data_IF_755310729524
#
_entry.id   IF_755310729524
#
_cell.length_a   1.000
_cell.length_b   1.000
_cell.length_c   1.000
_cell.angle_alpha   90.00
_cell.angle_beta   90.00
_cell.angle_gamma   90.00
#
_symmetry.space_group_name_H-M   'P 1'
#
loop_
_entity.id
_entity.type
_entity.pdbx_description
1 polymer ?
#
# COMPACT_ATOMS: atom_id res chain seq x y z
N UNK A 1 -12.98 1.34 13.62
CA UNK A 1 -13.38 2.73 14.13
C UNK A 1 -15.31 2.51 14.08
N UNK A 2 -15.85 2.22 12.52
CA UNK A 2 -16.84 1.82 12.57
C UNK A 2 -16.92 1.03 11.61
N UNK A 3 -18.12 0.85 10.96
CA UNK A 3 -18.72 0.03 9.92
C UNK A 3 -19.13 1.23 8.75
N UNK A 4 -19.69 1.90 9.48
CA UNK A 4 -20.38 3.16 8.63
C UNK A 4 -18.87 3.92 8.08
N UNK A 5 -18.32 4.13 6.32
CA UNK A 5 -16.93 4.58 6.15
C UNK A 5 -17.53 6.30 5.89
N UNK A 6 -18.12 6.88 6.87
CA UNK A 6 -18.27 8.01 6.25
C UNK A 6 -18.29 8.48 7.95
N UNK A 7 -17.89 7.74 8.68
CA UNK A 7 -17.51 7.76 10.01
C UNK A 7 -16.07 7.61 10.22
N UNK A 8 -15.64 6.40 9.56
CA UNK A 8 -14.12 6.06 9.29
C UNK A 8 -13.49 7.40 8.85
N UNK A 9 -13.91 8.02 7.76
CA UNK A 9 -13.26 8.77 6.55
C UNK A 9 -12.83 10.00 7.56
N UNK A 10 -13.44 11.13 8.64
CA UNK A 10 -13.03 11.94 9.55
C UNK A 10 -11.78 11.36 10.19
N UNK A 11 -12.41 10.44 10.83
CA UNK A 11 -11.68 9.90 12.13
C UNK A 11 -10.02 9.02 12.04
N UNK A 12 -10.28 8.60 10.58
CA UNK A 12 -9.19 8.06 10.30
C UNK A 12 -7.97 9.46 10.24
N UNK A 13 -8.72 10.22 9.15
CA UNK A 13 -7.81 11.71 8.34
C UNK A 13 -7.44 12.65 9.70
N UNK A 14 -8.18 12.36 10.92
CA UNK A 14 -7.77 13.33 12.11
C UNK A 14 -6.60 12.13 12.97
N UNK A 15 -7.00 10.99 12.62
CA UNK A 15 -5.32 10.11 13.38
C UNK A 15 -4.00 10.29 12.64
N UNK A 16 -4.61 10.78 11.32
CA UNK A 16 -3.09 10.73 10.70
C UNK A 16 -2.54 12.11 10.71
N UNK A 17 -2.96 13.01 10.95
CA UNK A 17 -3.03 13.99 11.51
C UNK A 17 -2.22 14.27 13.00
N UNK A 18 -2.74 13.57 13.48
CA UNK A 18 -2.29 13.47 15.49
C UNK A 18 -0.73 12.64 15.10
N UNK A 19 -0.77 11.97 14.49
CA UNK A 19 0.61 10.99 13.83
C UNK A 19 1.53 11.67 13.44
N UNK A 20 1.08 12.42 12.25
CA UNK A 20 2.14 13.01 11.29
C UNK A 20 2.32 14.64 11.36
N UNK A 21 1.17 15.32 12.18
CA UNK A 21 1.24 16.36 11.89
C UNK A 21 0.18 17.25 11.04
N UNK A 22 -0.13 18.48 10.99
CA UNK A 22 -1.02 18.51 9.23
C UNK A 22 -0.16 19.18 8.67
N UNK A 23 -0.62 18.51 7.23
CA UNK A 23 -0.11 19.56 6.22
C UNK A 23 -0.03 20.75 5.78
N UNK A 24 1.13 21.30 5.32
CA UNK A 24 1.58 22.60 5.21
C UNK A 24 1.30 23.21 6.62
N UNK A 25 1.69 23.07 7.64
CA UNK A 25 2.36 23.54 8.81
C UNK A 25 3.24 22.85 8.93
N UNK A 26 4.35 23.99 9.75
CA UNK A 26 6.07 23.48 10.32
C UNK A 26 5.68 22.12 11.42
N UNK A 27 4.74 21.75 12.23
CA UNK A 27 4.77 20.57 12.68
C UNK A 27 4.28 19.12 11.83
N UNK A 28 4.46 19.13 10.24
CA UNK A 28 3.58 17.89 9.37
C UNK A 28 5.48 17.03 9.64
N UNK A 29 5.63 16.23 10.03
CA UNK A 29 6.79 15.25 9.61
C UNK A 29 7.79 15.83 10.56
N UNK A 30 7.12 17.12 11.48
CA UNK A 30 8.06 17.03 12.42
C UNK A 30 9.26 15.89 13.59
N UNK A 31 10.39 16.79 14.03
CA UNK A 31 11.05 15.30 14.49
C UNK A 31 10.60 14.53 15.47
N UNK A 32 9.37 15.08 16.12
CA UNK A 32 8.36 14.72 17.25
C UNK A 32 7.38 13.95 16.55
N UNK A 33 7.24 13.47 15.44
CA UNK A 33 6.18 12.94 13.98
C UNK A 33 6.75 11.45 14.03
N UNK A 34 5.89 10.62 13.45
CA UNK A 34 5.84 9.85 12.84
C UNK A 34 5.02 9.39 11.86
N UNK A 35 5.17 8.79 11.07
CA UNK A 35 4.17 8.36 9.65
C UNK A 35 3.06 7.65 10.03
N UNK A 36 1.96 7.57 9.80
CA UNK A 36 1.59 7.03 9.43
C UNK A 36 1.25 5.82 8.09
N UNK A 37 0.24 4.88 8.54
CA UNK A 37 0.40 3.96 7.09
C UNK A 37 -1.48 3.41 7.62
N UNK A 38 -2.05 3.66 6.31
CA UNK A 38 -3.59 3.78 6.22
C UNK A 38 -3.57 2.08 5.68
N UNK A 39 -4.25 1.02 6.23
CA UNK A 39 -4.76 -0.54 6.09
C UNK A 39 -5.97 -0.93 6.36
N UNK A 40 -6.45 -2.23 5.50
CA UNK A 40 -5.30 -2.49 4.75
C UNK A 40 -6.14 -2.09 3.72
N UNK A 41 -5.63 -1.81 2.02
CA UNK A 41 -5.95 -1.07 0.90
C UNK A 41 -6.24 -2.02 0.49
N UNK A 42 -7.81 -2.40 -0.19
CA UNK A 42 -8.62 -2.50 0.24
C UNK A 42 -9.86 -3.62 0.55
N UNK A 43 -10.93 -3.29 1.17
CA UNK A 43 -12.31 -4.57 1.43
C UNK A 43 -11.38 -5.69 2.58
N UNK A 44 -9.98 -5.17 3.16
CA UNK A 44 -10.20 -6.14 4.02
C UNK A 44 -11.14 -6.64 5.15
N UNK A 45 -12.27 -6.24 5.59
CA UNK A 45 -13.41 -6.15 6.59
C UNK A 45 -14.45 -6.56 5.92
N UNK A 46 -14.17 -6.89 3.70
CA UNK A 46 -15.81 -7.08 3.49
C UNK A 46 -15.60 -8.69 2.59
N UNK A 47 -14.28 -9.66 3.46
CA UNK A 47 -14.28 -11.17 3.18
C UNK A 47 -15.57 -11.63 3.17
N UNK A 48 -15.98 -12.97 1.77
CA UNK A 48 -17.11 -13.54 1.87
C UNK A 48 -16.61 -14.36 3.97
N UNK A 49 -18.11 -14.13 4.68
CA UNK A 49 -18.37 -14.73 5.70
C UNK A 49 -17.15 -13.87 6.69
N UNK A 50 -16.59 -13.47 6.44
CA UNK A 50 -15.52 -12.59 7.20
C UNK A 50 -13.80 -13.63 7.51
N UNK A 51 -14.03 -14.47 6.27
CA UNK A 51 -12.53 -15.10 6.14
C UNK A 51 -11.24 -14.35 6.25
N UNK A 52 -10.52 -14.56 7.24
CA UNK A 52 -9.23 -13.68 6.88
C UNK A 52 -8.69 -14.12 5.58
N UNK A 53 -8.21 -12.88 4.82
CA UNK A 53 -7.32 -13.46 3.48
C UNK A 53 -8.75 -13.96 2.70
N UNK A 54 -9.27 -13.80 3.22
CA UNK A 54 -10.43 -14.85 1.58
C UNK A 54 -10.92 -13.60 0.71
N UNK A 55 -11.79 -13.65 0.11
CA UNK A 55 -12.30 -13.35 -1.02
C UNK A 55 -13.33 -12.30 -1.11
N UNK A 56 -13.47 -10.89 -1.18
CA UNK A 56 -14.76 -10.26 -1.82
C UNK A 56 -14.61 -9.91 -2.88
N UNK A 57 -16.17 -10.80 -3.56
CA UNK A 57 -16.65 -11.06 -4.43
C UNK A 57 -18.11 -9.51 -4.41
N UNK A 58 -17.93 -9.34 -6.04
CA UNK A 58 -18.81 -7.59 -6.16
C UNK A 58 -18.66 -6.82 -6.87
N UNK A 59 -18.89 -5.84 -7.42
CA UNK A 59 -19.51 -4.68 -8.01
C UNK A 59 -18.12 -3.73 -7.40
N UNK A 60 -17.29 -3.18 -8.15
CA UNK A 60 -16.01 -2.93 -7.94
C UNK A 60 -16.38 -1.24 -7.77
N UNK A 61 -17.02 -0.88 -8.20
CA UNK A 61 -17.75 0.45 -7.64
C UNK A 61 -18.93 0.67 -6.43
N UNK A 62 -19.25 -0.56 -6.29
CA UNK A 62 -19.88 -0.66 -5.24
C UNK A 62 -18.87 -0.45 -3.95
N UNK A 63 -18.04 -1.65 -3.99
CA UNK A 63 -16.95 -2.03 -3.00
C UNK A 63 -15.93 -1.02 -3.05
N UNK A 64 -15.57 -0.05 -4.00
CA UNK A 64 -14.93 1.14 -3.96
C UNK A 64 -16.11 2.61 -3.20
N UNK A 65 -17.16 2.10 -2.96
CA UNK A 65 -18.33 3.27 -2.60
C UNK A 65 -18.19 3.26 -0.84
N UNK A 66 -17.47 1.22 -0.15
CA UNK A 66 -17.90 1.39 0.74
C UNK A 66 -16.42 1.21 1.40
N UNK A 67 -15.68 0.74 0.81
CA UNK A 67 -14.43 -0.13 1.36
C UNK A 67 -13.38 1.30 0.81
N UNK A 68 -13.07 1.67 -0.24
CA UNK A 68 -12.03 2.36 -0.48
C UNK A 68 -12.72 4.07 0.12
N UNK A 69 -13.36 4.44 0.01
CA UNK A 69 -13.97 5.36 0.45
C UNK A 69 -13.60 6.41 1.96
N UNK A 70 -12.94 5.53 2.96
CA UNK A 70 -12.45 6.79 3.96
C UNK A 70 -10.55 7.12 2.91
N UNK A 71 -10.24 6.40 1.48
CA UNK A 71 -8.66 6.72 2.08
C UNK A 71 -8.77 8.01 1.26
N UNK A 72 -9.19 8.64 0.50
CA UNK A 72 -9.30 9.97 -0.07
C UNK A 72 -8.84 11.03 0.92
N UNK A 73 -9.63 10.72 2.17
CA UNK A 73 -9.75 11.43 3.46
C UNK A 73 -8.27 11.63 3.65
N UNK A 74 -8.06 10.21 3.68
CA UNK A 74 -6.09 9.80 4.10
C UNK A 74 -5.36 10.29 3.53
N UNK A 75 -5.34 10.65 2.17
CA UNK A 75 -4.41 10.95 1.63
C UNK A 75 -4.56 12.80 1.49
N UNK A 76 -5.50 13.43 1.59
CA UNK A 76 -5.57 14.46 1.61
C UNK A 76 -5.23 14.94 3.07
N UNK A 77 -5.12 13.64 3.99
CA UNK A 77 -4.41 14.15 5.64
C UNK A 77 -3.39 14.14 5.54
N UNK A 78 -2.66 13.81 4.19
CA UNK A 78 -1.26 13.35 3.78
C UNK A 78 -0.39 12.15 4.57
N UNK A 79 -0.89 10.79 4.70
CA UNK A 79 -0.94 9.63 4.38
C UNK A 79 0.58 9.61 3.47
N UNK A 80 1.63 9.00 4.81
CA UNK A 80 3.19 8.71 3.97
C UNK A 80 3.06 7.38 3.36
N UNK A 81 2.47 6.64 4.23
CA UNK A 81 2.16 5.19 3.38
C UNK A 81 1.08 4.79 3.32
N UNK A 82 0.83 3.19 2.60
CA UNK A 82 -0.57 2.76 2.55
C UNK A 82 -0.04 1.14 2.69
N UNK A 83 -0.84 0.39 3.43
CA UNK A 83 -0.46 -1.08 3.00
C UNK A 83 -1.85 -1.73 2.45
N UNK A 84 -0.90 -2.81 1.14
CA UNK A 84 -2.24 -3.27 0.17
C UNK A 84 -2.78 -4.49 1.04
N UNK A 85 -3.85 -5.01 1.18
CA UNK A 85 -4.48 -5.90 1.79
C UNK A 85 -4.40 -7.41 1.62
N UNK A 86 -4.56 -8.43 2.32
CA UNK A 86 -4.41 -9.82 2.47
C UNK A 86 -5.66 -10.64 0.82
N UNK A 87 -6.78 -9.36 1.22
CA UNK A 87 -7.50 -10.44 0.78
C UNK A 87 -7.38 -10.44 -0.22
N UNK A 88 -8.05 -11.51 -1.82
CA UNK A 88 -8.65 -11.24 -2.65
C UNK A 88 -9.84 -10.16 -3.35
N UNK A 89 -10.23 -9.53 -4.45
CA UNK A 89 -11.34 -9.20 -4.86
C UNK A 89 -11.37 -9.65 -6.39
N UNK A 90 -12.82 -10.27 -6.03
CA UNK A 90 -13.54 -11.27 -7.43
C UNK A 90 -11.74 -12.42 -7.65
N UNK A 91 -11.08 -13.02 -6.96
CA UNK A 91 -10.33 -13.53 -7.17
C UNK A 91 -9.06 -12.98 -7.43
N UNK A 92 -8.97 -12.00 -7.53
CA UNK A 92 -7.55 -11.58 -7.66
C UNK A 92 -6.79 -10.80 -6.36
N UNK A 93 -5.91 -11.31 -6.08
CA UNK A 93 -5.09 -11.06 -4.39
C UNK A 93 -4.52 -9.96 -5.17
N UNK A 94 -4.89 -8.91 -3.66
CA UNK A 94 -4.58 -7.23 -3.89
C UNK A 94 -3.23 -7.19 -4.32
N UNK A 95 -1.92 -7.65 -3.41
CA UNK A 95 -0.56 -7.45 -4.19
C UNK A 95 -0.15 -7.99 -5.29
N UNK A 96 -1.63 -8.55 -6.12
CA UNK A 96 -0.86 -8.33 -7.66
C UNK A 96 -1.99 -7.78 -8.63
N UNK A 97 -3.02 -7.08 -7.70
CA UNK A 97 -3.87 -6.49 -8.44
C UNK A 97 -3.84 -4.82 -9.10
N UNK A 98 -2.89 -4.74 -10.23
CA UNK A 98 -2.63 -3.96 -10.80
C UNK A 98 -3.80 -2.54 -10.93
N UNK A 99 -5.00 -3.16 -11.52
CA UNK A 99 -6.24 -1.77 -11.49
C UNK A 99 -6.22 -1.35 -10.30
N UNK A 100 -5.99 -1.76 -9.22
CA UNK A 100 -6.56 -1.14 -7.93
C UNK A 100 -5.52 -0.25 -7.00
N UNK A 101 -4.21 -1.43 -7.02
CA UNK A 101 -3.14 -0.85 -6.52
C UNK A 101 -2.61 0.47 -7.08
N UNK A 102 -2.89 0.72 -8.92
CA UNK A 102 -2.53 1.61 -9.58
C UNK A 102 -3.41 2.50 -9.81
N UNK A 103 -4.54 2.00 -10.73
CA UNK A 103 -5.46 2.66 -11.42
C UNK A 103 -6.65 3.01 -10.37
N UNK A 104 -6.75 2.84 -9.17
CA UNK A 104 -7.34 2.88 -8.26
C UNK A 104 -6.57 4.00 -7.48
N UNK A 105 -5.78 3.43 -6.55
CA UNK A 105 -5.40 4.22 -5.62
C UNK A 105 -4.51 5.26 -5.62
N UNK A 106 -3.59 5.01 -7.20
CA UNK A 106 -2.83 6.17 -7.69
C UNK A 106 -2.98 7.21 -8.69
N UNK A 107 -3.91 6.79 -9.68
CA UNK A 107 -4.50 7.25 -10.74
C UNK A 107 -5.52 8.19 -10.29
N UNK A 108 -6.83 7.22 -9.83
CA UNK A 108 -7.97 8.20 -9.21
C UNK A 108 -7.67 8.58 -7.82
N UNK A 109 -7.21 8.05 -7.03
CA UNK A 109 -6.96 9.13 -5.29
C UNK A 109 -6.13 9.53 -5.59
N UNK A 110 -4.78 10.13 -6.38
CA UNK A 110 -3.66 10.72 -6.63
C UNK A 110 -2.85 10.38 -5.87
N UNK A 111 -2.64 8.63 -4.84
CA UNK A 111 -1.62 8.68 -3.92
C UNK A 111 -0.37 8.81 -4.49
N UNK A 112 0.68 9.54 -3.75
CA UNK A 112 2.31 9.69 -3.98
C UNK A 112 2.63 8.76 -3.46
N UNK A 113 2.52 8.50 -2.23
CA UNK A 113 3.92 8.03 -1.21
C UNK A 113 4.09 6.76 -1.56
N UNK A 114 4.47 5.61 -0.57
CA UNK A 114 4.95 4.37 -0.15
C UNK A 114 3.61 3.55 -0.31
N UNK A 115 3.36 2.19 -1.29
CA UNK A 115 2.84 0.97 -1.24
C UNK A 115 3.59 0.30 -0.38
N UNK A 116 3.16 -0.37 0.73
CA UNK A 116 4.30 -1.24 1.29
C UNK A 116 3.32 -2.71 1.41
N UNK A 117 3.51 -3.78 1.08
CA UNK A 117 3.16 -5.22 1.09
C UNK A 117 2.81 -5.66 3.00
N UNK A 118 1.76 -6.18 2.93
CA UNK A 118 1.45 -7.19 3.90
C UNK A 118 2.46 -8.38 4.05
N UNK A 119 2.65 -8.52 5.52
CA UNK A 119 3.25 -10.32 5.86
C UNK A 119 3.53 -11.09 4.92
N UNK A 120 4.74 -11.55 4.31
CA UNK A 120 4.64 -12.46 2.93
C UNK A 120 3.31 -12.42 1.93
N UNK A 121 2.53 -11.65 2.05
CA UNK A 121 1.67 -11.47 0.60
C UNK A 121 1.18 -11.87 -0.54
N UNK A 122 2.61 -10.95 -0.87
CA UNK A 122 2.99 -11.48 -2.40
C UNK A 122 3.07 -12.95 -3.08
N UNK A 123 3.61 -13.64 -1.99
CA UNK A 123 3.86 -14.91 -2.27
C UNK A 123 1.76 -15.84 -2.46
N UNK A 124 1.11 -15.39 -2.45
CA UNK A 124 0.02 -15.68 -2.43
C UNK A 124 -0.56 -15.65 -3.73
N UNK A 125 0.31 -15.04 -4.28
CA UNK A 125 -0.16 -14.23 -6.15
C UNK A 125 -0.04 -15.65 -6.82
N UNK A 126 -0.73 -16.51 -7.54
CA UNK A 126 -0.62 -16.92 -8.64
C UNK A 126 0.37 -16.93 -9.48
N UNK A 127 1.36 -18.22 -8.92
CA UNK A 127 2.96 -18.28 -9.92
C UNK A 127 4.00 -17.59 -9.20
N UNK A 128 3.51 -16.91 -7.95
CA UNK A 128 4.50 -16.27 -7.03
C UNK A 128 5.15 -17.11 -5.71
N UNK A 129 6.20 -16.71 -5.23
CA UNK A 129 6.95 -17.20 -4.07
C UNK A 129 7.16 -16.25 -3.19
N UNK A 130 7.27 -16.55 -1.62
CA UNK A 130 7.56 -15.62 -1.10
C UNK A 130 9.24 -15.08 -1.34
N UNK A 131 9.85 -15.66 -1.57
CA UNK A 131 11.22 -15.84 -2.24
C UNK A 131 11.61 -14.99 -3.87
N UNK A 132 10.62 -15.41 -4.68
CA UNK A 132 10.76 -14.38 -6.07
C UNK A 132 8.87 -13.66 -6.62
N UNK A 133 8.73 -12.93 -6.52
CA UNK A 133 7.57 -12.18 -7.30
C UNK A 133 7.64 -10.80 -7.53
N UNK A 134 7.75 -10.55 -9.18
CA UNK A 134 7.90 -9.16 -9.75
C UNK A 134 6.62 -8.94 -9.79
N UNK A 135 5.60 -9.63 -9.74
CA UNK A 135 4.45 -9.32 -10.03
C UNK A 135 3.71 -8.14 -9.14
N UNK A 136 4.38 -8.36 -7.72
CA UNK A 136 3.71 -7.40 -7.11
C UNK A 136 4.37 -5.68 -7.35
N UNK A 137 5.34 -5.82 -7.83
CA UNK A 137 6.08 -4.75 -7.64
C UNK A 137 5.52 -3.79 -9.02
N UNK A 138 5.50 -4.58 -10.15
CA UNK A 138 4.79 -4.15 -11.30
C UNK A 138 3.22 -4.05 -11.47
N UNK A 139 2.58 -4.51 -9.99
CA UNK A 139 1.10 -4.26 -10.00
C UNK A 139 1.37 -3.20 -9.11
N UNK A 140 2.47 -2.49 -8.62
CA UNK A 140 2.48 -0.72 -7.93
C UNK A 140 2.93 -1.22 -6.39
N UNK A 141 3.41 -2.28 -5.87
CA UNK A 141 4.29 -2.46 -4.31
C UNK A 141 5.22 -1.50 -4.86
N UNK A 142 5.88 -1.27 -3.54
CA UNK A 142 6.89 -0.29 -3.92
C UNK A 142 7.89 -0.92 -2.47
N UNK A 143 7.46 -1.65 -1.91
CA UNK A 143 8.51 -2.49 -0.26
C UNK A 143 7.71 -3.52 0.08
N UNK A 144 8.39 -4.88 -0.28
CA UNK A 144 7.81 -6.14 0.40
C UNK A 144 8.10 -6.13 1.74
N UNK A 145 7.11 -6.62 2.33
CA UNK A 145 6.92 -7.29 3.66
C UNK A 145 7.21 -8.89 3.94
N UNK A 146 8.94 -9.29 3.91
CA UNK A 146 9.23 -10.40 4.03
C UNK A 146 10.48 -10.36 4.87
N UNK A 147 10.09 -11.01 5.97
CA UNK A 147 10.46 -10.89 7.10
C UNK A 147 12.00 -12.24 6.73
N UNK A 148 11.63 -12.95 6.43
CA UNK A 148 12.54 -14.60 6.63
C UNK A 148 13.44 -14.27 5.40
N UNK A 149 12.46 -14.58 4.14
CA UNK A 149 13.73 -14.90 2.84
C UNK A 149 13.98 -13.62 2.01
N UNK A 150 13.86 -12.71 2.56
CA UNK A 150 14.27 -11.47 1.79
C UNK A 150 15.63 -11.00 1.17
N UNK A 151 16.41 -12.28 1.75
CA UNK A 151 17.68 -12.02 0.35
C UNK A 151 18.33 -12.38 -0.55
N UNK A 152 16.51 -13.97 -0.64
CA UNK A 152 16.60 -14.57 -1.59
C UNK A 152 15.52 -14.17 -2.74
N UNK A 153 14.54 -13.07 -2.37
CA UNK A 153 13.69 -12.37 -3.03
C UNK A 153 14.56 -11.30 -3.70
N UNK A 154 15.40 -10.30 -2.79
CA UNK A 154 16.32 -9.64 -3.31
C UNK A 154 17.20 -9.53 -4.19
N UNK A 155 17.69 -10.98 -4.35
CA UNK A 155 18.73 -11.43 -5.41
C UNK A 155 18.20 -11.84 -7.03
N UNK A 156 16.36 -12.42 -6.53
CA UNK A 156 15.56 -12.67 -7.81
C UNK A 156 14.96 -11.37 -8.36
N UNK A 157 14.99 -10.49 -6.98
CA UNK A 157 14.26 -8.94 -8.04
C UNK A 157 14.90 -8.52 -9.12
N UNK A 158 16.51 -8.78 -8.30
CA UNK A 158 17.90 -8.23 -9.06
C UNK A 158 17.58 -8.73 -10.37
N UNK A 159 18.26 -10.30 -10.35
CA UNK A 159 17.68 -10.85 -11.69
C UNK A 159 16.60 -10.48 -12.76
N UNK A 160 15.54 -9.93 -12.10
CA UNK A 160 14.42 -9.79 -12.79
C UNK A 160 14.50 -8.13 -13.46
N UNK A 161 15.10 -7.57 -12.31
CA UNK A 161 15.40 -6.26 -13.34
C UNK A 161 17.03 -6.24 -14.27
N UNK A 162 17.68 -7.36 -14.12
CA UNK A 162 18.92 -7.30 -15.15
C UNK A 162 18.08 -8.10 -16.28
N UNK A 163 17.04 -8.90 -16.30
CA UNK A 163 16.65 -9.75 -17.56
C UNK A 163 15.66 -8.39 -17.75
N UNK A 164 15.51 -7.35 -17.56
CA UNK A 164 14.32 -6.58 -17.75
C UNK A 164 12.59 -6.93 -17.40
N UNK A 165 12.83 -8.01 -16.98
CA UNK A 165 11.33 -8.68 -16.63
C UNK A 165 11.04 -7.48 -16.16
N UNK A 166 11.50 -6.96 -15.13
CA UNK A 166 10.85 -5.21 -14.05
C UNK A 166 11.20 -4.48 -14.71
N UNK A 167 11.19 -3.20 -15.43
CA UNK A 167 11.66 -2.11 -16.20
C UNK A 167 12.75 -1.29 -14.68
N UNK A 168 13.54 -1.02 -15.29
CA UNK A 168 14.57 0.01 -14.10
C UNK A 168 13.86 1.28 -14.01
N UNK A 169 12.40 1.68 -14.68
CA UNK A 169 11.42 3.01 -14.62
C UNK A 169 10.67 2.98 -13.27
N UNK A 170 10.42 1.32 -13.36
CA UNK A 170 9.21 0.75 -12.19
C UNK A 170 10.11 0.96 -10.64
N UNK A 171 11.10 0.33 -11.34
CA UNK A 171 12.31 0.05 -9.49
C UNK A 171 12.74 1.41 -9.29
N UNK A 172 13.29 2.51 -10.10
CA UNK A 172 13.76 3.99 -9.68
C UNK A 172 12.29 4.76 -9.41
N UNK A 173 10.85 4.56 -9.75
CA UNK A 173 9.68 4.99 -8.84
C UNK A 173 9.83 4.60 -7.33
N UNK A 174 9.57 2.98 -7.09
CA UNK A 174 9.54 2.56 -5.92
C UNK A 174 10.38 3.07 -5.15
N UNK A 175 11.70 2.88 -5.64
CA UNK A 175 12.94 3.41 -4.65
C UNK A 175 13.16 5.34 -4.76
N UNK A 176 12.18 5.68 -5.42
CA UNK A 176 12.40 6.92 -4.67
C UNK A 176 11.16 7.37 -4.24
N UNK A 177 9.94 6.32 -4.12
CA UNK A 177 8.91 6.57 -2.87
C UNK A 177 9.51 6.62 -2.09
N UNK A 178 10.05 5.38 -1.32
CA UNK A 178 10.80 5.11 -0.21
C UNK A 178 11.77 5.88 -0.22
N UNK A 179 12.80 6.27 -0.38
CA UNK A 179 13.80 7.17 -0.10
C UNK A 179 13.11 8.88 0.02
N UNK A 180 12.14 9.42 -0.90
CA UNK A 180 11.53 10.59 -0.47
C UNK A 180 10.80 10.22 1.16
N UNK A 181 9.99 9.67 1.57
CA UNK A 181 9.14 9.41 2.89
C UNK A 181 10.70 9.15 3.97
N UNK A 182 11.74 8.55 3.94
CA UNK A 182 13.17 8.61 4.60
C UNK A 182 13.54 10.05 4.95
N UNK A 183 13.68 10.42 3.36
CA UNK A 183 14.05 12.54 3.67
C UNK A 183 13.42 13.23 4.12
N UNK A 184 11.85 13.23 4.36
CA UNK A 184 11.11 13.87 4.79
C UNK A 184 11.21 13.96 6.28
N UNK A 185 11.41 12.20 7.23
CA UNK A 185 11.42 12.18 8.51
C UNK A 185 12.97 12.26 8.89
N UNK A 186 14.09 13.09 8.24
CA UNK A 186 15.42 13.52 8.60
C UNK A 186 16.16 12.30 8.98
N UNK A 187 15.71 11.08 8.46
CA UNK A 187 16.63 9.51 8.30
C UNK A 187 17.57 9.53 7.10
N UNK A 188 18.06 9.95 6.68
CA UNK A 188 19.01 10.37 5.70
C UNK A 188 20.22 11.57 6.25
N UNK A 189 20.00 12.53 6.77
CA UNK A 189 21.21 13.41 7.81
C UNK A 189 21.59 12.89 8.80
N UNK A 190 21.38 11.50 8.97
CA UNK A 190 22.04 11.05 10.50
C UNK A 190 23.06 10.23 10.02
#
# INVERSE_FOLDING_TARGET
YSQDPDIVAPLGAALIEGLQGKVGTSDHLSADRVIATAKHFFADGGTTQGVDQGDVSGDIAELKAIHAKPYPAAIAAGVESVMASFNSINGVKMHGNHDLLTGVLRDEFGFKGMVVGDWNAHGQIPGCKVDDCAQSLLAGLDMYMVPDDWRALHANLMRDVQSGKIPMARLDEAVGRVLRMKLRLGLLDK
#
